data_IF_974807007243
#
_entry.id   IF_974807007243
#
_cell.length_a   1.000
_cell.length_b   1.000
_cell.length_c   1.000
_cell.angle_alpha   90.00
_cell.angle_beta   90.00
_cell.angle_gamma   90.00
#
_symmetry.space_group_name_H-M   'P 1'
#
loop_
_entity.id
_entity.type
_entity.pdbx_description
1 polymer ?
#
# COMPACT_ATOMS: atom_id res chain seq x y z
N UNK A 1 -41.76 -18.71 34.41
CA UNK A 1 -40.60 -18.82 33.74
C UNK A 1 -41.02 -19.06 32.29
N UNK A 2 -41.09 -17.52 31.54
CA UNK A 2 -41.93 -18.24 30.57
C UNK A 2 -40.73 -18.16 29.41
N UNK A 3 -40.70 -19.34 28.45
CA UNK A 3 -39.67 -19.46 27.33
C UNK A 3 -39.84 -18.39 26.20
N UNK A 4 -38.54 -18.09 26.22
CA UNK A 4 -38.02 -16.42 25.53
C UNK A 4 -37.80 -17.65 23.88
N UNK A 5 -38.98 -17.35 23.08
CA UNK A 5 -39.03 -18.01 21.73
C UNK A 5 -37.87 -16.66 21.10
N UNK A 6 -36.58 -17.24 20.79
CA UNK A 6 -35.45 -16.30 19.71
C UNK A 6 -36.36 -16.72 19.10
N UNK A 7 -37.49 -15.42 18.05
CA UNK A 7 -37.81 -15.89 16.58
C UNK A 7 -36.66 -15.43 15.68
N UNK A 8 -36.62 -15.85 14.34
CA UNK A 8 -35.65 -15.62 13.36
C UNK A 8 -35.89 -13.70 13.46
N UNK A 9 -34.91 -13.19 13.52
CA UNK A 9 -35.06 -11.55 13.15
C UNK A 9 -34.70 -11.73 11.74
N UNK A 10 -35.60 -10.40 10.96
CA UNK A 10 -35.43 -10.17 9.12
C UNK A 10 -35.13 -8.95 9.28
N UNK A 11 -34.35 -8.36 9.43
CA UNK A 11 -34.71 -6.69 9.01
C UNK A 11 -34.41 -6.46 7.44
N UNK A 12 -35.21 -5.45 7.29
CA UNK A 12 -35.54 -4.58 5.66
C UNK A 12 -35.07 -3.37 6.06
N UNK A 13 -33.86 -2.53 5.02
CA UNK A 13 -33.67 -1.61 5.03
C UNK A 13 -34.92 -0.28 5.20
N UNK A 14 -35.25 0.60 5.32
CA UNK A 14 -36.12 1.91 4.91
C UNK A 14 -35.60 2.86 4.48
N UNK A 15 -34.42 3.49 5.02
CA UNK A 15 -33.49 4.47 4.81
C UNK A 15 -32.54 4.76 5.22
N UNK A 16 -31.49 5.67 4.99
CA UNK A 16 -30.41 6.17 5.44
C UNK A 16 -30.25 7.33 5.51
N UNK A 17 -28.80 8.18 6.57
CA UNK A 17 -28.69 9.05 6.47
C UNK A 17 -27.38 10.08 6.93
N UNK A 18 -26.99 10.59 7.05
CA UNK A 18 -25.92 11.23 7.68
C UNK A 18 -25.92 12.23 8.63
N UNK A 19 -25.34 12.04 9.63
CA UNK A 19 -24.81 13.22 10.70
C UNK A 19 -23.69 12.99 11.01
N UNK A 20 -23.14 14.49 10.45
CA UNK A 20 -21.30 14.50 10.47
C UNK A 20 -20.97 13.22 10.29
N UNK A 21 -19.72 12.37 11.46
CA UNK A 21 -19.46 11.45 10.80
C UNK A 21 -20.53 10.02 11.44
N UNK A 22 -21.47 10.26 11.98
CA UNK A 22 -22.38 9.55 12.41
C UNK A 22 -23.10 8.50 10.61
N UNK A 23 -23.18 7.05 10.35
CA UNK A 23 -24.46 7.14 9.84
C UNK A 23 -25.68 6.21 10.07
N UNK A 24 -26.87 6.64 9.88
CA UNK A 24 -27.97 6.15 10.68
C UNK A 24 -28.73 5.57 9.78
N UNK A 25 -29.35 4.05 9.92
CA UNK A 25 -30.22 4.03 8.66
C UNK A 25 -31.23 2.98 9.86
N UNK A 26 -32.51 3.35 9.42
CA UNK A 26 -34.05 2.39 9.98
C UNK A 26 -34.30 1.13 9.09
N UNK A 27 -34.60 0.49 10.03
CA UNK A 27 -34.93 -0.83 9.19
C UNK A 27 -35.98 -1.32 9.99
N UNK A 28 -37.04 -2.18 9.09
CA UNK A 28 -38.44 -2.96 9.79
C UNK A 28 -37.82 -4.62 9.74
N UNK A 29 -38.19 -5.01 10.54
CA UNK A 29 -38.20 -6.66 10.88
C UNK A 29 -39.73 -7.01 10.33
N UNK A 30 -39.23 -8.02 9.04
CA UNK A 30 -40.35 -8.14 8.57
C UNK A 30 -41.28 -9.02 9.68
N UNK A 31 -41.11 -9.77 10.84
CA UNK A 31 -40.89 -11.13 10.65
C UNK A 31 -41.95 -10.67 12.47
N UNK A 32 -42.12 -9.24 13.05
CA UNK A 32 -42.51 -8.49 13.65
C UNK A 32 -43.64 -7.91 13.37
N UNK A 33 -44.62 -8.39 14.41
CA UNK A 33 -46.09 -7.91 14.07
C UNK A 33 -46.32 -6.65 14.68
N UNK A 34 -45.89 -6.52 16.02
CA UNK A 34 -45.74 -5.48 16.42
C UNK A 34 -44.75 -4.04 16.54
N UNK A 35 -45.99 -3.26 16.24
CA UNK A 35 -45.44 -2.16 15.53
C UNK A 35 -44.40 -0.93 16.29
N UNK A 36 -44.64 -1.10 17.80
CA UNK A 36 -43.12 -0.82 18.99
C UNK A 36 -41.70 -1.64 18.32
N UNK A 37 -41.90 -2.43 17.92
CA UNK A 37 -40.93 -3.77 17.91
C UNK A 37 -40.33 -3.86 17.23
N UNK A 38 -41.73 -3.30 16.05
CA UNK A 38 -41.34 -3.37 14.24
C UNK A 38 -39.91 -2.98 13.83
N UNK A 39 -39.64 -1.16 14.08
CA UNK A 39 -39.20 -0.64 13.66
C UNK A 39 -37.86 -0.35 14.57
N UNK A 40 -36.81 -0.43 14.08
CA UNK A 40 -35.25 0.29 14.66
C UNK A 40 -34.31 0.84 13.96
N UNK A 41 -33.56 1.67 15.08
CA UNK A 41 -32.91 1.99 14.43
C UNK A 41 -31.24 1.78 14.12
N UNK A 42 -30.65 1.89 13.44
CA UNK A 42 -28.61 1.27 14.01
C UNK A 42 -28.16 2.68 13.29
N UNK A 43 -27.13 2.24 14.42
CA UNK A 43 -25.82 3.77 14.00
C UNK A 43 -24.70 3.53 13.96
N UNK A 44 -23.86 3.62 12.99
CA UNK A 44 -22.67 3.01 12.52
C UNK A 44 -21.43 4.31 12.64
N UNK A 45 -20.51 4.18 13.16
CA UNK A 45 -19.66 5.43 13.04
C UNK A 45 -18.85 4.89 12.34
N UNK A 46 -17.88 6.11 11.06
CA UNK A 46 -16.83 6.19 10.16
C UNK A 46 -15.46 5.71 10.37
N UNK A 47 -15.27 6.08 11.70
CA UNK A 47 -13.93 6.23 12.45
C UNK A 47 -14.18 4.73 13.16
N UNK A 48 -15.21 4.13 13.23
CA UNK A 48 -15.49 2.51 13.79
C UNK A 48 -16.37 2.08 13.83
N UNK A 49 -15.96 1.37 12.35
CA UNK A 49 -16.81 0.84 11.65
C UNK A 49 -16.94 -1.27 11.95
N UNK A 50 -16.11 -1.56 12.41
CA UNK A 50 -16.23 -2.56 13.39
C UNK A 50 -17.41 -2.70 14.56
N UNK A 51 -17.93 -1.91 15.12
CA UNK A 51 -19.16 -1.62 16.03
C UNK A 51 -20.56 -1.08 15.18
N UNK A 52 -21.68 -1.39 15.39
CA UNK A 52 -22.99 -1.17 15.44
C UNK A 52 -23.51 -0.76 16.69
N UNK A 53 -24.52 0.45 16.62
CA UNK A 53 -25.32 0.55 17.82
C UNK A 53 -26.65 0.52 17.16
N UNK A 54 -27.38 -0.45 18.01
CA UNK A 54 -28.93 -0.64 17.88
C UNK A 54 -29.72 0.11 18.84
N UNK A 55 -31.03 0.49 18.21
CA UNK A 55 -32.02 0.97 19.81
C UNK A 55 -32.81 0.07 19.81
N UNK A 56 -33.51 0.47 20.63
CA UNK A 56 -34.30 -0.31 21.38
C UNK A 56 -35.98 -0.16 20.53
N UNK A 57 -36.07 1.55 20.53
CA UNK A 57 -37.50 1.47 20.00
C UNK A 57 -36.96 2.34 18.81
N UNK A 58 -38.21 2.56 18.27
CA UNK A 58 -38.07 3.56 16.57
C UNK A 58 -37.01 4.71 16.60
N UNK A 59 -36.77 4.95 18.24
CA UNK A 59 -36.08 6.59 17.80
C UNK A 59 -35.01 6.54 17.88
N UNK A 60 -34.40 6.79 16.80
CA UNK A 60 -32.84 7.01 16.45
C UNK A 60 -31.94 8.00 16.86
N UNK A 61 -32.87 8.74 17.39
CA UNK A 61 -32.01 10.31 18.77
C UNK A 61 -31.38 9.35 19.81
N UNK A 62 -31.87 8.77 20.38
CA UNK A 62 -31.13 7.92 21.30
C UNK A 62 -30.07 7.08 21.09
N UNK A 63 -29.31 6.94 19.95
CA UNK A 63 -28.29 6.58 19.69
C UNK A 63 -27.45 7.59 19.16
N UNK A 64 -26.15 8.10 20.23
CA UNK A 64 -25.57 8.96 20.40
C UNK A 64 -24.06 8.47 19.22
N UNK A 65 -23.75 7.38 20.09
CA UNK A 65 -22.57 6.32 19.23
C UNK A 65 -22.99 5.05 19.37
N UNK A 66 -21.77 3.99 18.79
CA UNK A 66 -21.77 2.73 18.92
C UNK A 66 -21.74 2.32 20.24
N UNK A 67 -20.81 3.00 21.30
CA UNK A 67 -20.32 2.93 22.59
C UNK A 67 -21.70 3.02 23.24
N UNK A 68 -22.52 3.99 23.27
CA UNK A 68 -23.15 4.45 24.00
C UNK A 68 -24.48 4.22 24.00
N UNK A 69 -24.74 3.44 22.80
CA UNK A 69 -25.79 2.82 22.24
C UNK A 69 -26.41 1.46 23.15
N UNK A 70 -27.48 1.45 23.29
CA UNK A 70 -28.42 0.58 24.47
C UNK A 70 -28.19 -1.19 24.02
N UNK A 71 -27.83 -1.27 22.22
CA UNK A 71 -27.22 -2.19 21.89
C UNK A 71 -26.38 -2.78 21.20
N UNK A 72 -25.05 -2.97 21.41
CA UNK A 72 -23.81 -2.97 20.54
C UNK A 72 -23.54 -4.24 20.16
N UNK A 73 -23.51 -3.93 18.71
CA UNK A 73 -22.82 -5.15 17.94
C UNK A 73 -21.27 -5.55 17.42
N UNK A 74 -20.60 -5.56 17.72
CA UNK A 74 -18.86 -6.21 16.98
C UNK A 74 -19.43 -6.92 15.85
N UNK A 75 -19.18 -6.61 14.88
CA UNK A 75 -18.85 -7.37 13.34
C UNK A 75 -17.61 -7.90 13.04
N UNK A 76 -17.78 -8.95 12.63
CA UNK A 76 -16.40 -9.62 11.89
C UNK A 76 -16.36 -9.64 11.16
N UNK A 77 -16.00 -9.54 10.02
CA UNK A 77 -16.15 -9.88 7.95
C UNK A 77 -15.55 -11.08 7.78
N UNK A 78 -16.54 -11.80 7.06
CA UNK A 78 -16.91 -12.63 7.03
C UNK A 78 -16.95 -13.10 5.18
N UNK A 79 -16.18 -13.69 4.68
CA UNK A 79 -15.90 -14.17 3.41
C UNK A 79 -16.76 -14.83 2.98
N UNK A 80 -17.83 -13.83 2.51
CA UNK A 80 -19.61 -14.47 1.79
C UNK A 80 -19.45 -15.64 0.65
N UNK A 81 -18.45 -15.16 -0.37
CA UNK A 81 -18.75 -16.53 -1.05
C UNK A 81 -17.34 -16.68 -2.26
N UNK A 82 -17.28 -17.73 -2.22
CA UNK A 82 -15.89 -18.63 -3.15
C UNK A 82 -16.18 -18.07 -4.76
N UNK A 83 -15.30 -17.41 -4.91
CA UNK A 83 -15.09 -16.93 -6.51
C UNK A 83 -14.08 -17.79 -7.34
N UNK A 84 -14.63 -18.92 -8.06
CA UNK A 84 -13.76 -19.69 -8.62
C UNK A 84 -12.77 -18.79 -9.60
N UNK A 85 -11.81 -19.28 -9.93
CA UNK A 85 -10.53 -18.51 -10.87
C UNK A 85 -10.77 -19.38 -12.03
N UNK A 86 -10.94 -18.60 -13.23
CA UNK A 86 -10.55 -18.54 -14.73
C UNK A 86 -9.76 -18.47 -15.72
N UNK A 87 -8.89 -18.15 -14.83
CA UNK A 87 -7.25 -17.78 -15.39
C UNK A 87 -6.34 -17.38 -14.87
N UNK A 88 -5.13 -17.93 -15.21
CA UNK A 88 -3.27 -17.96 -14.68
C UNK A 88 -2.93 -16.45 -14.57
N UNK A 89 -2.58 -15.99 -13.70
CA UNK A 89 -1.34 -14.44 -13.69
C UNK A 89 0.02 -15.46 -14.21
N UNK A 90 0.91 -13.73 -14.53
CA UNK A 90 2.09 -14.50 -15.30
C UNK A 90 2.67 -14.97 -13.97
N UNK A 91 3.36 -16.43 -14.15
CA UNK A 91 4.05 -16.74 -12.90
C UNK A 91 5.21 -16.21 -12.71
N UNK A 92 5.67 -14.91 -13.07
CA UNK A 92 7.09 -14.32 -12.49
C UNK A 92 6.51 -13.04 -12.00
N UNK A 93 5.31 -12.68 -11.63
CA UNK A 93 4.50 -12.11 -10.65
C UNK A 93 4.11 -12.64 -9.53
N UNK A 94 4.72 -13.89 -9.48
CA UNK A 94 3.89 -14.62 -7.70
C UNK A 94 5.12 -14.03 -6.99
N UNK A 95 4.97 -14.05 -5.86
CA UNK A 95 5.71 -13.20 -4.66
C UNK A 95 5.25 -12.38 -3.54
N UNK A 96 6.03 -11.66 -2.61
CA UNK A 96 5.14 -10.75 -2.26
C UNK A 96 5.85 -9.00 -2.14
N UNK A 97 4.65 -8.48 -2.35
CA UNK A 97 5.24 -6.71 -2.61
C UNK A 97 4.62 -5.66 -1.98
N UNK A 98 5.16 -4.66 -2.63
CA UNK A 98 4.59 -3.80 -1.97
C UNK A 98 3.96 -2.37 -2.48
N UNK A 99 2.53 -2.22 -2.92
CA UNK A 99 1.96 -1.31 -3.60
C UNK A 99 2.09 0.44 -2.61
N UNK A 100 3.06 1.05 -4.00
CA UNK A 100 3.60 2.72 -3.58
C UNK A 100 2.20 3.29 -3.68
N UNK A 101 0.86 2.93 -4.75
CA UNK A 101 0.17 3.66 -4.80
C UNK A 101 -1.27 3.69 -3.58
N UNK A 102 -0.86 3.08 -2.28
CA UNK A 102 -1.79 2.81 -1.73
C UNK A 102 -1.05 3.01 0.11
N UNK A 103 -0.66 3.66 0.02
CA UNK A 103 -0.18 3.91 1.42
C UNK A 103 1.18 2.39 1.82
N UNK A 104 1.97 2.59 1.15
CA UNK A 104 2.66 0.66 1.00
C UNK A 104 1.95 -0.34 1.62
N UNK A 105 0.65 -0.02 0.86
CA UNK A 105 -0.05 -1.66 1.43
C UNK A 105 0.72 -3.14 0.81
N UNK A 106 0.58 -3.85 1.60
CA UNK A 106 1.18 -5.61 1.02
C UNK A 106 0.51 -6.27 0.36
N UNK A 107 0.99 -6.52 -0.45
CA UNK A 107 0.11 -7.23 -1.73
C UNK A 107 1.04 -8.73 -2.00
N UNK A 108 0.44 -9.25 -1.87
CA UNK A 108 0.56 -10.84 -2.14
C UNK A 108 -0.24 -11.51 -3.33
N UNK A 109 0.99 -12.10 -4.30
CA UNK A 109 0.27 -12.43 -6.01
C UNK A 109 0.67 -13.80 -5.70
N UNK A 110 -0.35 -14.60 -5.92
CA UNK A 110 -0.38 -15.86 -6.27
C UNK A 110 -0.59 -16.49 -7.32
N UNK A 111 -0.89 -17.46 -8.35
CA UNK A 111 -1.24 -18.05 -9.55
C UNK A 111 -2.44 -17.18 -9.88
N UNK A 112 -3.41 -17.31 -9.26
CA UNK A 112 -4.34 -17.18 -9.65
C UNK A 112 -5.41 -15.74 -8.68
N UNK A 113 -4.51 -15.40 -7.94
CA UNK A 113 -4.92 -14.53 -6.23
C UNK A 113 -3.94 -13.51 -6.82
N UNK A 114 -4.73 -11.82 -6.30
CA UNK A 114 -4.00 -11.00 -5.95
C UNK A 114 -4.35 -10.66 -4.58
N UNK A 115 -3.82 -10.42 -3.64
CA UNK A 115 -3.85 -9.72 -2.03
C UNK A 115 -3.92 -8.97 -1.73
N UNK A 116 -4.54 -7.72 -1.38
CA UNK A 116 -4.12 -6.82 -0.58
C UNK A 116 -4.21 -6.04 0.31
N UNK A 117 -3.27 -5.97 1.24
CA UNK A 117 -3.62 -5.65 2.37
C UNK A 117 -3.20 -4.22 2.81
N UNK A 118 -4.02 -3.13 3.33
CA UNK A 118 -3.80 -1.84 3.59
C UNK A 118 -4.48 -1.76 5.48
N UNK A 119 -3.59 -0.61 5.59
CA UNK A 119 -3.56 -0.44 6.94
C UNK A 119 -4.09 0.91 7.31
N UNK A 120 -4.99 1.31 7.99
CA UNK A 120 -5.48 2.37 7.84
C UNK A 120 -4.65 2.77 9.28
N UNK A 121 -4.74 2.68 10.38
CA UNK A 121 -4.12 2.27 11.78
C UNK A 121 -3.35 1.15 12.16
N UNK A 122 -2.60 1.07 13.18
CA UNK A 122 -1.72 0.64 13.39
C UNK A 122 -2.21 -1.13 13.87
N UNK A 123 -3.08 -0.78 14.59
CA UNK A 123 -4.19 -2.05 14.73
C UNK A 123 -5.41 -2.28 13.48
N UNK A 124 -5.78 -1.85 12.29
CA UNK A 124 -6.71 -2.38 12.02
C UNK A 124 -5.73 -3.09 10.34
N UNK A 125 -6.18 -3.83 9.93
CA UNK A 125 -6.47 -3.82 8.14
C UNK A 125 -7.47 -4.40 7.61
N UNK A 126 -7.55 -3.61 6.14
CA UNK A 126 -8.61 -4.24 5.47
C UNK A 126 -7.91 -5.00 4.24
N UNK A 127 -8.21 -6.17 3.65
CA UNK A 127 -8.18 -7.28 2.90
C UNK A 127 -8.95 -7.17 1.78
N UNK A 128 -8.65 -6.64 0.58
CA UNK A 128 -9.08 -6.86 -0.42
C UNK A 128 -8.40 -7.95 -1.63
N UNK A 129 -9.31 -8.85 -2.12
CA UNK A 129 -8.97 -9.94 -2.97
C UNK A 129 -9.52 -9.74 -4.28
N UNK A 130 -8.27 -9.97 -5.69
CA UNK A 130 -8.69 -10.01 -6.98
C UNK A 130 -8.57 -11.39 -7.23
N UNK A 131 -9.25 -11.50 -7.87
CA UNK A 131 -9.35 -12.92 -8.33
C UNK A 131 -9.34 -13.28 -9.60
N UNK A 132 -8.40 -13.27 -10.53
CA UNK A 132 -8.35 -14.17 -11.84
C UNK A 132 -9.66 -14.53 -12.82
N UNK A 133 -10.19 -13.50 -13.72
CA UNK A 133 -11.71 -14.14 -14.21
C UNK A 133 -11.06 -14.66 -15.69
N UNK A 134 -10.34 -13.33 -16.53
CA UNK A 134 -10.38 -14.02 -17.89
C UNK A 134 -8.59 -12.79 -18.04
N UNK A 135 -7.80 -13.04 -19.33
CA UNK A 135 -7.04 -12.53 -19.20
C UNK A 135 -6.82 -12.62 -20.84
N UNK A 136 -6.64 -11.37 -21.31
CA UNK A 136 -6.06 -11.11 -22.78
C UNK A 136 -4.81 -10.26 -23.11
N UNK A 137 -3.75 -10.72 -23.56
CA UNK A 137 -2.94 -10.08 -23.66
C UNK A 137 -2.06 -9.58 -22.50
N UNK A 138 -1.83 -8.39 -22.15
CA UNK A 138 -1.45 -7.76 -20.81
C UNK A 138 -2.54 -7.40 -20.26
N UNK A 139 -4.12 -7.46 -19.82
CA UNK A 139 -5.14 -7.29 -19.63
C UNK A 139 -5.69 -8.25 -19.04
N UNK A 140 -6.03 -7.96 -18.01
CA UNK A 140 -6.69 -9.13 -16.90
C UNK A 140 -7.92 -8.66 -16.08
N UNK A 141 -8.78 -9.48 -16.41
CA UNK A 141 -10.44 -8.78 -16.02
C UNK A 141 -10.13 -9.77 -14.46
N UNK A 142 -10.08 -8.76 -13.31
CA UNK A 142 -10.54 -9.54 -11.76
C UNK A 142 -11.92 -9.03 -11.48
N UNK A 143 -12.11 -10.72 -10.64
CA UNK A 143 -13.24 -10.25 -9.74
C UNK A 143 -12.18 -9.55 -8.45
N UNK A 144 -12.70 -8.42 -7.86
CA UNK A 144 -12.67 -7.48 -6.62
C UNK A 144 -13.52 -8.00 -5.47
N UNK A 145 -12.99 -8.68 -4.71
CA UNK A 145 -14.04 -9.13 -3.47
C UNK A 145 -13.49 -8.20 -2.11
N UNK A 146 -14.36 -7.44 -1.70
CA UNK A 146 -13.74 -6.89 -0.41
C UNK A 146 -14.08 -7.59 0.91
N UNK A 147 -13.13 -8.44 2.15
CA UNK A 147 -13.76 -9.13 3.06
C UNK A 147 -14.63 -8.40 3.59
N UNK A 148 -14.87 -7.97 3.83
CA UNK A 148 -16.31 -6.70 4.35
C UNK A 148 -17.43 -6.64 3.71
N UNK A 149 -17.27 -7.07 2.47
CA UNK A 149 -18.57 -7.06 1.50
C UNK A 149 -19.27 -8.28 0.83
N UNK A 150 -20.02 -8.21 0.89
CA UNK A 150 -21.32 -9.31 -0.38
C UNK A 150 -21.09 -9.25 -2.14
N UNK A 151 -21.00 -7.83 -2.09
CA UNK A 151 -20.55 -7.18 -3.22
C UNK A 151 -19.29 -7.70 -4.08
N UNK A 152 -19.46 -7.74 -5.31
CA UNK A 152 -18.38 -8.65 -6.37
C UNK A 152 -18.48 -7.39 -7.48
N UNK A 153 -17.38 -6.47 -7.48
CA UNK A 153 -16.97 -5.75 -8.74
C UNK A 153 -16.28 -6.71 -9.52
N UNK A 154 -16.12 -5.77 -10.61
CA UNK A 154 -15.22 -6.40 -11.52
C UNK A 154 -14.78 -5.40 -11.74
N UNK A 155 -12.91 -5.63 -12.13
CA UNK A 155 -11.83 -4.34 -12.19
C UNK A 155 -10.89 -5.30 -13.28
N UNK A 156 -10.18 -4.10 -14.32
CA UNK A 156 -9.37 -4.70 -14.98
C UNK A 156 -7.77 -4.06 -14.70
N UNK A 157 -6.73 -5.43 -14.20
CA UNK A 157 -5.61 -4.72 -14.57
C UNK A 157 -4.86 -4.97 -16.01
N UNK A 158 -4.07 -3.43 -16.08
CA UNK A 158 -2.92 -4.11 -17.53
C UNK A 158 -1.96 -3.81 -16.83
N UNK A 159 -1.03 -4.99 -17.20
CA UNK A 159 0.72 -4.77 -16.81
C UNK A 159 2.04 -4.55 -17.99
N UNK A 160 2.42 -4.04 -17.09
CA UNK A 160 3.76 -3.67 -17.99
C UNK A 160 4.55 -5.24 -17.97
N UNK A 161 5.19 -5.83 -19.06
CA UNK A 161 6.29 -6.49 -18.51
C UNK A 161 7.38 -6.59 -17.03
N UNK A 162 7.20 -7.63 -16.33
CA UNK A 162 7.78 -7.29 -14.75
C UNK A 162 9.31 -6.60 -15.57
N UNK A 163 9.54 -5.70 -14.65
CA UNK A 163 11.09 -5.49 -15.17
C UNK A 163 11.93 -5.59 -13.49
N UNK A 164 13.07 -6.54 -13.33
CA UNK A 164 13.77 -6.94 -12.07
C UNK A 164 12.83 -7.03 -10.82
N UNK A 165 12.65 -6.11 -10.18
CA UNK A 165 11.81 -6.44 -8.80
C UNK A 165 10.77 -5.30 -8.56
N UNK A 166 10.74 -4.87 -9.94
CA UNK A 166 9.05 -3.80 -10.10
C UNK A 166 8.61 -4.69 -10.83
N UNK A 167 6.96 -4.56 -10.72
CA UNK A 167 5.74 -4.47 -11.41
C UNK A 167 5.25 -2.80 -11.59
N UNK A 168 4.77 -2.66 -13.20
CA UNK A 168 4.35 -1.57 -13.22
C UNK A 168 2.90 -2.11 -13.92
N UNK A 169 1.67 -1.61 -13.27
CA UNK A 169 0.31 -1.91 -13.72
C UNK A 169 -0.33 -0.44 -13.31
N UNK A 170 -1.63 -0.57 -14.03
CA UNK A 170 -2.55 0.42 -14.07
C UNK A 170 -3.85 -0.11 -13.84
N UNK A 171 -4.95 0.32 -12.80
CA UNK A 171 -6.29 -0.51 -12.75
C UNK A 171 -7.73 0.85 -13.31
N UNK A 172 -8.80 -0.30 -13.88
CA UNK A 172 -9.67 -0.01 -14.32
C UNK A 172 -10.29 0.76 -13.09
N UNK A 173 -11.65 1.74 -13.28
CA UNK A 173 -13.00 1.55 -12.32
C UNK A 173 -13.24 0.44 -11.90
N UNK A 174 -13.91 0.45 -10.83
CA UNK A 174 -15.03 -0.67 -11.30
C UNK A 174 -15.90 -0.67 -11.35
N UNK A 175 -16.84 -1.85 -11.66
CA UNK A 175 -18.04 -2.09 -12.38
C UNK A 175 -18.51 -3.26 -11.92
N UNK A 176 -20.09 -3.46 -11.73
CA UNK A 176 -20.79 -4.64 -11.69
C UNK A 176 -21.14 -5.05 -12.67
N UNK A 177 -21.08 -4.93 -13.77
CA UNK A 177 -20.73 -5.55 -15.05
C UNK A 177 -19.79 -6.42 -15.58
N UNK A 178 -20.09 -7.81 -15.56
CA UNK A 178 -19.29 -8.73 -15.89
C UNK A 178 -18.87 -8.89 -17.17
N UNK A 179 -18.40 -7.87 -17.71
CA UNK A 179 -17.69 -7.86 -19.46
C UNK A 179 -16.32 -7.23 -20.08
N UNK A 180 -15.11 -8.61 -20.09
CA UNK A 180 -14.62 -7.56 -20.77
C UNK A 180 -14.02 -6.91 -21.53
N UNK A 181 -15.01 -6.44 -22.37
CA UNK A 181 -14.55 -5.43 -23.64
C UNK A 181 -14.73 -4.07 -22.73
N UNK A 182 -16.38 -4.06 -21.74
CA UNK A 182 -16.28 -3.18 -21.03
C UNK A 182 -15.49 -2.61 -20.25
N UNK A 183 -14.93 -3.44 -19.00
CA UNK A 183 -14.41 -3.06 -18.02
C UNK A 183 -12.96 -2.66 -18.43
N UNK A 184 -11.98 -3.30 -19.39
CA UNK A 184 -10.75 -3.36 -19.71
C UNK A 184 -10.86 -2.59 -21.07
N UNK A 185 -11.66 -1.52 -21.35
CA UNK A 185 -11.86 -0.70 -22.51
C UNK A 185 -11.24 0.35 -21.95
N UNK A 186 -10.25 0.89 -22.91
CA UNK A 186 -9.18 2.11 -22.76
C UNK A 186 -9.71 3.22 -21.78
N UNK A 187 -11.01 4.23 -21.99
CA UNK A 187 -11.57 4.65 -21.37
C UNK A 187 -11.78 4.76 -19.56
N UNK A 188 -11.76 3.29 -19.58
CA UNK A 188 -11.81 2.86 -18.21
C UNK A 188 -10.94 2.92 -17.02
N UNK A 189 -9.57 3.08 -17.61
CA UNK A 189 -8.44 3.73 -17.08
C UNK A 189 -8.50 5.03 -17.05
N UNK A 190 -8.49 5.66 -15.52
CA UNK A 190 -8.12 7.36 -15.15
C UNK A 190 -6.68 7.74 -16.56
N UNK A 191 -7.32 8.61 -16.77
CA UNK A 191 -5.62 9.17 -17.20
C UNK A 191 -5.37 10.23 -16.28
N UNK A 192 -4.17 10.03 -16.02
CA UNK A 192 -3.47 11.37 -15.09
C UNK A 192 -2.19 12.03 -16.11
N UNK A 193 -2.08 13.28 -15.86
CA UNK A 193 -1.56 13.68 -16.65
C UNK A 193 0.29 13.82 -16.71
N UNK A 194 0.80 13.25 -15.63
CA UNK A 194 1.97 13.27 -15.09
C UNK A 194 2.51 11.43 -14.89
N UNK A 195 1.66 10.57 -14.36
CA UNK A 195 1.90 9.10 -14.02
C UNK A 195 0.97 8.22 -14.71
N UNK A 196 1.71 7.19 -15.58
CA UNK A 196 1.23 6.43 -16.00
C UNK A 196 0.42 4.89 -15.33
N UNK A 197 1.44 4.44 -14.82
CA UNK A 197 1.27 3.10 -13.68
C UNK A 197 1.84 3.12 -12.79
N UNK A 198 1.06 2.87 -11.41
CA UNK A 198 1.30 2.73 -10.50
C UNK A 198 1.98 1.27 -10.27
N UNK A 199 2.99 1.30 -9.21
CA UNK A 199 4.24 0.50 -8.79
C UNK A 199 3.75 -0.41 -8.07
N UNK A 200 4.46 -2.10 -7.85
CA UNK A 200 4.63 -2.94 -7.25
C UNK A 200 6.28 -3.61 -6.80
N UNK A 201 6.38 -3.02 -5.70
CA UNK A 201 8.10 -3.28 -5.40
C UNK A 201 7.96 -4.45 -4.88
N UNK A 202 9.32 -5.25 -4.97
CA UNK A 202 8.96 -6.78 -4.28
C UNK A 202 9.85 -6.65 -2.82
N UNK A 203 8.95 -7.09 -1.98
CA UNK A 203 9.10 -6.81 -0.19
C UNK A 203 10.82 -7.11 -0.35
N UNK A 204 11.20 -7.93 -0.14
CA UNK A 204 12.75 -8.33 -0.03
C UNK A 204 13.52 -8.27 -1.61
N UNK A 205 13.57 -7.46 -2.28
CA UNK A 205 14.03 -6.62 -3.57
C UNK A 205 15.74 -7.71 -3.39
N UNK A 206 15.93 -8.06 -4.63
CA UNK A 206 17.46 -8.78 -5.16
C UNK A 206 18.50 -7.30 -5.56
N UNK A 207 19.88 -7.18 -5.27
CA UNK A 207 19.98 -6.51 -6.00
C UNK A 207 20.55 -6.64 -7.05
N UNK A 208 20.23 -5.46 -8.15
CA UNK A 208 20.86 -5.05 -9.53
C UNK A 208 21.90 -4.31 -9.72
N UNK A 209 22.63 -4.27 -10.83
CA UNK A 209 23.40 -3.33 -11.30
C UNK A 209 22.71 -1.63 -11.60
N UNK A 210 23.17 -1.14 -11.04
CA UNK A 210 22.85 0.17 -10.80
C UNK A 210 23.34 0.81 -12.43
N UNK A 211 22.23 1.59 -12.85
CA UNK A 211 22.65 2.64 -14.43
C UNK A 211 23.29 3.70 -14.40
N UNK A 212 23.75 3.80 -12.76
CA UNK A 212 24.65 4.88 -13.08
C UNK A 212 26.15 4.39 -12.08
N UNK A 213 27.21 4.46 -12.68
CA UNK A 213 28.55 3.91 -12.29
C UNK A 213 29.67 5.47 -11.99
N UNK A 214 30.66 5.42 -11.09
CA UNK A 214 31.25 6.68 -10.78
C UNK A 214 30.88 7.31 -9.60
N UNK A 215 32.18 8.08 -9.55
CA UNK A 215 31.89 9.07 -8.06
C UNK A 215 31.99 10.42 -8.06
N UNK A 216 30.69 11.00 -7.48
CA UNK A 216 30.42 12.03 -7.72
C UNK A 216 30.26 13.25 -6.52
N UNK A 217 30.58 14.45 -6.58
CA UNK A 217 30.17 15.66 -5.76
C UNK A 217 28.77 16.40 -6.28
N UNK A 218 27.59 15.96 -5.39
CA UNK A 218 26.36 16.44 -5.21
C UNK A 218 25.88 17.37 -4.65
N UNK A 219 25.35 18.39 -4.76
CA UNK A 219 24.00 19.81 -4.20
C UNK A 219 22.83 19.52 -3.91
N UNK A 220 22.79 19.48 -3.20
CA UNK A 220 20.88 18.97 -2.97
C UNK A 220 20.13 19.92 -2.05
N UNK A 221 18.86 20.27 -2.87
CA UNK A 221 17.65 20.90 -2.73
C UNK A 221 16.76 20.17 -2.23
N UNK A 222 15.23 20.66 -1.72
CA UNK A 222 14.14 20.36 -1.33
C UNK A 222 13.52 20.05 0.02
N UNK A 223 12.44 19.29 0.17
CA UNK A 223 12.05 19.13 1.59
C UNK A 223 12.67 18.22 2.48
N UNK A 224 13.78 17.08 2.29
CA UNK A 224 13.73 16.03 2.54
C UNK A 224 15.42 15.90 1.85
N UNK A 225 16.37 16.37 2.86
CA UNK A 225 17.86 16.44 2.57
C UNK A 225 18.37 15.13 3.26
N UNK A 226 19.43 14.10 2.63
CA UNK A 226 20.66 13.71 2.97
C UNK A 226 21.39 14.64 4.55
N UNK A 227 20.99 13.68 5.04
CA UNK A 227 21.86 14.53 6.51
C UNK A 227 22.97 13.03 7.24
N UNK A 228 24.22 13.64 7.75
CA UNK A 228 25.02 12.87 8.62
C UNK A 228 24.24 11.56 9.00
N UNK A 229 24.62 10.02 9.25
CA UNK A 229 23.95 9.32 9.53
C UNK A 229 24.86 8.37 9.96
N UNK A 230 24.78 7.81 11.21
CA UNK A 230 25.55 6.75 11.42
C UNK A 230 24.76 5.51 11.58
N UNK A 231 25.15 4.37 10.52
CA UNK A 231 24.73 2.84 10.51
C UNK A 231 24.97 2.38 12.23
N UNK A 232 23.85 1.74 12.23
CA UNK A 232 23.69 1.42 13.58
C UNK A 232 23.71 1.85 15.19
N UNK A 233 24.08 3.46 14.64
CA UNK A 233 23.54 4.17 16.06
C UNK A 233 24.55 4.96 16.45
N UNK A 234 25.37 4.02 17.17
CA UNK A 234 26.49 4.19 17.99
C UNK A 234 27.55 3.48 17.33
N UNK A 235 28.85 4.73 16.99
CA UNK A 235 30.34 4.04 16.30
C UNK A 235 30.94 3.26 17.42
N UNK A 236 31.52 1.79 15.94
CA UNK A 236 31.98 1.32 17.30
C UNK A 236 33.56 1.88 17.84
N UNK A 237 34.31 2.94 17.24
CA UNK A 237 34.83 3.21 18.11
C UNK A 237 34.89 5.10 18.16
N UNK A 238 35.21 5.60 19.11
CA UNK A 238 35.28 7.40 19.20
C UNK A 238 36.08 7.76 18.08
N UNK A 239 35.38 8.55 17.40
CA UNK A 239 35.55 9.22 16.44
C UNK A 239 37.24 10.12 16.40
N UNK A 240 38.17 9.82 16.23
CA UNK A 240 39.45 10.21 16.34
C UNK A 240 39.13 11.80 15.77
N UNK A 241 39.40 12.70 16.44
CA UNK A 241 39.81 14.26 16.39
C UNK A 241 40.89 14.60 15.54
N UNK A 242 40.42 14.12 14.07
CA UNK A 242 41.09 14.46 12.69
C UNK A 242 41.29 15.68 11.96
N UNK A 243 41.23 16.61 11.46
CA UNK A 243 41.39 17.81 11.32
C UNK A 243 41.62 17.27 9.30
N UNK A 244 40.15 17.48 9.09
CA UNK A 244 40.08 17.48 7.60
C UNK A 244 40.03 19.09 7.07
N UNK A 245 41.01 18.63 5.66
CA UNK A 245 40.99 19.79 4.80
C UNK A 245 39.92 20.16 4.04
N UNK A 246 39.38 19.32 3.05
CA UNK A 246 38.60 19.63 2.38
C UNK A 246 37.44 18.60 2.58
N UNK A 247 35.97 19.10 3.09
CA UNK A 247 34.80 18.33 2.87
C UNK A 247 34.06 18.39 1.63
N UNK A 248 33.71 17.17 1.11
CA UNK A 248 32.82 17.41 -0.23
C UNK A 248 31.37 16.60 0.01
N UNK A 249 30.27 16.59 -0.62
CA UNK A 249 29.57 15.25 -0.84
C UNK A 249 30.32 14.29 -1.58
N UNK A 250 29.34 12.94 -1.35
CA UNK A 250 30.26 11.90 -1.86
C UNK A 250 29.10 11.32 -2.36
N UNK A 251 28.79 11.08 -3.74
CA UNK A 251 27.77 9.73 -4.27
C UNK A 251 28.69 9.16 -4.99
N UNK A 252 28.84 7.74 -4.66
CA UNK A 252 29.80 6.93 -5.47
C UNK A 252 28.93 5.43 -5.67
N UNK A 253 28.90 4.87 -6.75
CA UNK A 253 29.01 3.73 -7.31
C UNK A 253 29.69 3.12 -7.94
N UNK A 254 30.85 2.68 -6.67
CA UNK A 254 32.25 2.45 -7.26
C UNK A 254 32.54 1.05 -6.46
N UNK A 255 31.33 -0.11 -6.13
CA UNK A 255 31.41 -1.60 -5.37
C UNK A 255 31.70 -2.37 -7.14
N UNK A 256 32.38 -3.41 -6.89
CA UNK A 256 32.77 -4.39 -7.97
C UNK A 256 31.40 -4.78 -8.61
N UNK A 257 30.45 -5.05 -7.58
CA UNK A 257 29.55 -5.51 -8.72
C UNK A 257 28.60 -4.27 -9.20
N UNK A 258 28.95 -3.13 -8.57
CA UNK A 258 28.18 -1.91 -8.78
C UNK A 258 26.64 -1.98 -8.59
N UNK A 259 26.27 -2.82 -7.69
CA UNK A 259 24.27 -2.88 -7.22
C UNK A 259 24.13 -2.08 -6.14
N UNK A 260 25.10 -1.33 -5.40
CA UNK A 260 24.94 -0.34 -4.54
C UNK A 260 25.11 0.93 -4.44
N UNK A 261 24.73 2.27 -4.09
CA UNK A 261 24.83 2.85 -4.32
C UNK A 261 24.82 3.73 -2.84
N UNK A 262 26.34 4.50 -2.59
CA UNK A 262 26.86 5.01 -1.06
C UNK A 262 26.80 6.70 -1.49
N UNK A 263 25.89 6.68 -0.66
CA UNK A 263 25.98 8.21 -0.05
C UNK A 263 26.81 8.87 1.34
N UNK A 264 27.04 9.95 1.47
CA UNK A 264 27.76 11.19 2.12
C UNK A 264 27.73 12.15 2.26
N UNK A 265 26.61 12.83 3.07
CA UNK A 265 26.84 14.24 2.99
C UNK A 265 28.02 14.77 3.76
N UNK A 266 29.05 14.43 4.03
CA UNK A 266 30.23 14.88 4.25
C UNK A 266 30.96 14.22 4.13
N UNK A 267 31.56 13.48 3.26
CA UNK A 267 33.11 13.00 3.47
C UNK A 267 34.16 14.05 3.58
N UNK A 268 34.96 13.37 3.94
CA UNK A 268 36.78 14.19 3.80
C UNK A 268 37.58 13.51 3.18
N UNK A 269 37.77 14.70 2.08
CA UNK A 269 38.65 14.29 0.70
C UNK A 269 40.49 15.14 1.75
N UNK A 270 40.66 14.28 2.69
CA UNK A 270 42.11 14.27 3.10
C UNK A 270 43.19 12.84 2.80
N UNK A 271 44.24 12.77 2.55
CA UNK A 271 45.48 12.08 2.74
C UNK A 271 46.62 12.22 3.56
N UNK A 272 47.05 11.16 4.35
CA UNK A 272 48.10 11.19 4.82
C UNK A 272 49.35 11.02 4.58
N UNK A 273 50.67 10.97 5.21
CA UNK A 273 51.61 11.43 4.73
C UNK A 273 52.43 9.96 3.69
N UNK A 274 50.90 9.05 3.43
CA UNK A 274 51.74 7.59 2.71
C UNK A 274 50.49 8.18 1.41
N UNK A 275 50.13 8.86 1.12
CA UNK A 275 48.64 9.52 0.60
C UNK A 275 47.91 8.01 0.59
N UNK A 276 47.50 7.61 1.43
CA UNK A 276 46.32 6.89 2.36
C UNK A 276 44.96 8.00 2.25
N UNK A 277 43.83 7.90 2.25
CA UNK A 277 43.01 8.08 2.63
C UNK A 277 42.55 8.55 3.97
N UNK A 278 42.56 9.69 4.55
CA UNK A 278 42.30 10.25 6.19
C UNK A 278 40.87 9.90 6.38
N UNK A 279 40.55 9.08 6.51
CA UNK A 279 38.80 8.90 6.55
C UNK A 279 38.42 8.34 7.66
N UNK A 280 37.71 10.13 8.41
CA UNK A 280 37.17 10.44 9.42
C UNK A 280 35.79 8.97 9.89
N UNK A 281 35.42 8.61 8.35
CA UNK A 281 34.02 7.43 8.39
C UNK A 281 34.19 6.66 7.42
N UNK A 282 34.82 5.50 7.89
CA UNK A 282 34.53 3.90 7.42
C UNK A 282 33.54 3.14 6.83
N UNK A 283 32.36 3.89 7.10
CA UNK A 283 31.19 3.45 6.88
C UNK A 283 30.33 4.68 5.96
N UNK A 284 29.68 4.56 5.09
CA UNK A 284 28.49 5.59 4.24
C UNK A 284 27.41 5.72 5.23
N UNK A 285 26.90 6.90 4.89
CA UNK A 285 25.82 7.45 5.84
C UNK A 285 24.51 6.72 5.30
N UNK A 286 24.31 6.67 4.51
CA UNK A 286 23.40 5.85 3.61
C UNK A 286 24.14 4.59 2.53
N UNK A 287 23.86 3.28 2.50
CA UNK A 287 24.06 2.29 1.66
C UNK A 287 22.46 1.69 1.36
N UNK A 288 22.52 2.46 -0.08
CA UNK A 288 21.27 2.21 -0.95
C UNK A 288 21.53 0.98 -2.16
N UNK A 289 20.71 -0.37 -1.84
CA UNK A 289 20.36 -1.32 -2.90
C UNK A 289 19.72 -0.61 -4.55
N UNK A 290 20.48 -1.09 -5.65
CA UNK A 290 19.50 -0.54 -6.81
C UNK A 290 18.54 -2.05 -6.89
N UNK A 291 17.39 -1.41 -7.38
CA UNK A 291 16.92 -2.70 -6.98
C UNK A 291 15.60 -2.88 -8.46
N UNK A 292 15.31 -1.59 -9.43
CA UNK A 292 14.82 -1.42 -10.28
C UNK A 292 15.10 -0.46 -10.97
N UNK A 293 15.31 -0.17 -12.33
CA UNK A 293 15.07 1.08 -13.09
C UNK A 293 14.57 0.84 -14.89
N UNK A 294 13.56 2.07 -15.12
CA UNK A 294 12.92 1.82 -16.21
C UNK A 294 13.66 3.23 -17.44
N UNK A 295 13.07 3.47 -18.55
CA UNK A 295 12.97 4.84 -19.32
C UNK A 295 11.88 4.72 -19.26
N UNK A 296 11.24 5.94 -19.07
CA UNK A 296 9.76 6.47 -19.75
C UNK A 296 9.75 7.94 -21.01
N UNK A 297 9.96 7.66 -21.68
CA UNK A 297 9.91 8.73 -23.06
C UNK A 297 11.51 9.28 -22.81
N UNK A 298 11.42 10.47 -21.79
CA UNK A 298 12.39 11.58 -22.03
C UNK A 298 13.00 10.93 -20.40
N UNK A 299 12.29 10.53 -19.65
CA UNK A 299 12.34 10.29 -18.06
C UNK A 299 13.40 9.07 -18.11
N UNK A 300 14.11 8.64 -17.36
CA UNK A 300 15.04 7.77 -16.43
C UNK A 300 14.41 7.67 -15.27
N UNK A 301 14.16 6.23 -14.70
CA UNK A 301 13.44 6.33 -13.14
C UNK A 301 14.54 5.12 -12.63
N UNK A 302 14.59 5.26 -11.66
CA UNK A 302 15.62 3.86 -10.84
C UNK A 302 15.09 4.00 -9.41
N UNK A 303 14.96 3.21 -9.06
CA UNK A 303 14.46 2.78 -7.85
C UNK A 303 15.27 2.25 -6.62
N UNK A 304 15.39 2.24 -5.55
CA UNK A 304 16.83 2.06 -4.46
C UNK A 304 15.93 1.78 -3.29
N UNK A 305 16.53 0.87 -2.53
CA UNK A 305 16.10 0.09 -1.32
C UNK A 305 17.04 0.51 -0.25
N UNK A 306 16.47 1.21 0.68
CA UNK A 306 17.66 1.05 1.94
C UNK A 306 17.06 0.89 3.01
N UNK A 307 17.57 -0.68 3.74
CA UNK A 307 16.74 -1.21 5.05
C UNK A 307 16.66 -0.13 6.30
N UNK A 308 17.52 0.45 6.36
CA UNK A 308 17.79 1.27 7.54
C UNK A 308 16.86 2.68 7.51
N UNK A 309 16.64 3.09 6.19
CA UNK A 309 15.70 3.90 6.49
C UNK A 309 14.37 4.37 7.00
N UNK A 310 13.93 4.92 8.07
CA UNK A 310 12.86 5.53 9.01
C UNK A 310 11.76 5.86 8.14
N UNK A 311 11.93 6.56 7.30
CA UNK A 311 10.82 7.27 6.30
C UNK A 311 10.52 6.32 5.39
N UNK A 312 10.98 5.49 4.68
CA UNK A 312 10.42 5.10 3.11
C UNK A 312 11.52 3.70 2.93
N UNK A 313 11.65 2.81 3.06
CA UNK A 313 12.77 1.83 3.10
C UNK A 313 12.94 1.91 1.42
N UNK A 314 11.89 2.44 0.32
CA UNK A 314 12.39 2.46 -1.08
C UNK A 314 12.63 4.06 -1.75
N UNK A 315 13.21 4.59 -2.34
CA UNK A 315 13.53 5.49 -2.80
C UNK A 315 12.95 5.50 -4.55
N UNK A 316 12.31 6.43 -5.02
CA UNK A 316 12.32 6.83 -6.59
C UNK A 316 13.22 7.80 -6.86
N UNK A 317 13.97 8.05 -7.96
CA UNK A 317 14.98 8.77 -8.39
C UNK A 317 14.92 8.57 -10.17
N UNK A 318 14.77 9.94 -10.47
CA UNK A 318 15.05 10.38 -11.76
C UNK A 318 16.31 11.20 -12.53
N UNK A 319 16.85 10.29 -13.56
CA UNK A 319 17.87 10.90 -13.74
C UNK A 319 18.12 10.62 -15.64
N UNK A 320 18.70 11.82 -15.97
CA UNK A 320 19.24 12.38 -17.01
C UNK A 320 20.66 11.42 -17.56
#
# INVERSE_FOLDING_TARGET
MSETFDGTVEFSCLGDWFVGKNHFFAVANTKESRKDEKFRCFLKNRDDDLYLGKSITPECNTLKSPEESPERYRLTPVKSELVIPGCNLPQNFSGNWINTANIDADVFINQTHIIERWYPDEGRYRETVYVCKETRDSRILMTRQNVDGCQKDFICFDFVPRHHNVIRYRKSIAMIKDDFHTVCSWVQFPSLDSWKYDLLLAKDPVPIRCPVAGKFRFEQKGDILFETRILGGITESPRPDIYCKENISDFSVCDTEQKEIWVDENYCLSVDYKGRPVDIYSDPDYKMKCIGYWKENLKSYLITYDELDAFSKYRCWVYQ
#
